data_IF_851044811881
#
_entry.id   IF_851044811881
#
_cell.length_a   1.000
_cell.length_b   1.000
_cell.length_c   1.000
_cell.angle_alpha   90.00
_cell.angle_beta   90.00
_cell.angle_gamma   90.00
#
_symmetry.space_group_name_H-M   'P 1'
#
loop_
_entity.id
_entity.type
_entity.pdbx_description
1 polymer ?
#
# COMPACT_ATOMS: atom_id res chain seq x y z
N UNK A 1 1.46 -7.12 -8.40
CA UNK A 1 0.35 -6.21 -7.87
C UNK A 1 -1.20 -6.10 -7.84
N UNK A 2 -2.07 -6.07 -7.00
CA UNK A 2 -3.64 -6.38 -7.32
C UNK A 2 -4.63 -5.50 -7.40
N UNK A 3 -4.08 -4.19 -6.55
CA UNK A 3 -4.59 -2.98 -6.37
C UNK A 3 -3.67 -1.58 -5.88
N UNK A 4 -3.94 -0.68 -6.25
CA UNK A 4 -3.06 0.43 -5.76
C UNK A 4 -3.49 1.29 -5.60
N UNK A 5 -3.67 2.17 -4.29
CA UNK A 5 -4.40 3.21 -4.21
C UNK A 5 -3.61 4.24 -3.60
N UNK A 6 -4.38 5.64 -3.53
CA UNK A 6 -3.31 7.06 -3.02
C UNK A 6 -4.28 7.89 -1.81
N UNK A 7 -3.76 7.63 -0.61
CA UNK A 7 -4.16 8.59 0.60
C UNK A 7 -4.89 10.00 0.18
N UNK A 8 -6.28 10.10 0.29
CA UNK A 8 -7.08 11.45 0.16
C UNK A 8 -5.57 12.60 0.06
N UNK A 9 -4.56 12.75 1.38
CA UNK A 9 -3.40 13.74 1.04
C UNK A 9 -2.88 13.63 0.46
N UNK A 10 -2.50 12.90 -0.64
CA UNK A 10 -1.77 12.45 -1.63
C UNK A 10 -0.06 12.32 -0.91
N UNK A 11 0.19 12.01 0.17
CA UNK A 11 1.27 11.85 0.82
C UNK A 11 1.48 10.19 0.77
N UNK A 12 0.85 9.53 0.65
CA UNK A 12 1.19 7.98 0.75
C UNK A 12 0.74 6.96 -0.36
N UNK A 13 1.53 6.02 -0.94
CA UNK A 13 0.29 5.30 -1.98
C UNK A 13 0.49 3.95 -0.96
N UNK A 14 -0.74 2.79 -1.19
CA UNK A 14 -0.18 1.83 -0.97
C UNK A 14 -0.85 1.18 -2.13
N UNK A 15 0.25 0.13 -2.02
CA UNK A 15 0.89 -1.11 -2.96
C UNK A 15 -0.25 -2.13 -2.64
N UNK A 16 -1.09 -3.16 -3.01
CA UNK A 16 -1.58 -4.24 -2.02
C UNK A 16 -0.80 -5.55 -3.73
N UNK A 17 -0.46 -6.53 -2.56
CA UNK A 17 -0.07 -7.74 -3.67
C UNK A 17 -0.44 -8.90 -3.09
N UNK A 18 -0.10 -10.10 -3.05
CA UNK A 18 -0.56 -11.67 -2.60
C UNK A 18 0.23 -11.48 -0.83
N UNK A 19 -0.54 -11.18 -0.42
CA UNK A 19 -0.52 -11.46 1.23
C UNK A 19 0.08 -10.00 1.94
N UNK A 20 0.49 -9.12 0.74
CA UNK A 20 1.22 -7.80 1.29
C UNK A 20 0.78 -6.85 1.13
N UNK A 21 0.58 -5.18 2.37
CA UNK A 21 0.29 -4.30 1.50
C UNK A 21 1.08 -3.58 2.00
N UNK A 22 2.03 -2.94 0.66
CA UNK A 22 3.11 -1.77 0.73
C UNK A 22 2.55 -0.86 1.02
N UNK A 23 3.18 0.30 2.12
CA UNK A 23 2.72 1.68 2.02
C UNK A 23 4.29 2.36 1.99
N UNK A 24 3.99 3.43 0.44
CA UNK A 24 5.31 4.08 0.11
C UNK A 24 4.90 5.13 0.26
N UNK A 25 5.57 5.97 0.92
CA UNK A 25 5.86 8.04 0.97
C UNK A 25 6.28 8.30 -0.45
N UNK A 26 4.97 9.46 -0.78
CA UNK A 26 5.72 9.99 -2.39
C UNK A 26 6.61 11.26 -2.14
N UNK A 27 6.26 11.97 -0.95
CA UNK A 27 7.48 13.01 -0.01
C UNK A 27 8.61 12.91 -0.03
N UNK A 28 9.21 11.20 0.43
CA UNK A 28 10.09 11.06 0.47
C UNK A 28 10.71 10.19 -0.58
N UNK A 29 12.20 10.71 -0.98
CA UNK A 29 12.78 9.92 -1.64
C UNK A 29 13.47 8.86 -1.34
N UNK A 30 12.85 8.30 -0.57
CA UNK A 30 13.25 6.76 -0.04
C UNK A 30 12.37 5.86 -0.80
N UNK A 31 13.10 5.05 -1.55
CA UNK A 31 12.14 3.84 -2.45
C UNK A 31 12.20 2.81 -1.41
N UNK A 32 11.98 2.60 -0.36
CA UNK A 32 11.58 1.87 0.82
C UNK A 32 10.01 1.88 1.03
N UNK A 33 9.48 0.45 1.28
CA UNK A 33 7.79 0.28 1.68
C UNK A 33 8.02 0.68 3.37
N UNK A 34 7.24 1.55 3.55
CA UNK A 34 7.37 2.41 5.22
C UNK A 34 6.55 1.41 6.03
N UNK A 35 5.56 0.70 5.61
CA UNK A 35 5.17 -0.31 6.11
C UNK A 35 4.56 -1.51 5.38
N UNK A 36 4.82 -2.86 5.70
CA UNK A 36 4.01 -3.90 4.84
C UNK A 36 3.30 -4.33 6.17
N UNK A 37 1.64 -4.71 5.59
CA UNK A 37 0.68 -5.01 6.58
C UNK A 37 0.59 -6.58 5.73
N UNK A 38 0.75 -7.54 6.49
CA UNK A 38 0.77 -8.67 5.95
C UNK A 38 -0.56 -9.76 7.28
N UNK A 39 -1.80 -9.38 6.84
CA UNK A 39 -3.05 -9.51 7.42
C UNK A 39 -3.68 -10.65 6.83
N UNK A 40 -3.50 -11.14 5.90
CA UNK A 40 -4.25 -12.27 5.28
C UNK A 40 -3.56 -13.29 4.53
N UNK A 41 -3.75 -14.85 4.14
CA UNK A 41 -3.39 -15.49 3.73
C UNK A 41 -4.04 -15.95 2.00
N UNK A 42 -4.92 -14.91 2.02
CA UNK A 42 -5.21 -14.47 0.51
C UNK A 42 -4.48 -13.48 -0.42
N UNK A 43 -4.87 -13.50 -1.26
CA UNK A 43 -4.68 -11.78 -2.36
C UNK A 43 -5.95 -10.91 -1.79
N UNK A 44 -5.06 -9.95 -1.40
CA UNK A 44 -5.64 -8.14 -1.42
C UNK A 44 -6.54 -8.08 -2.23
N UNK A 45 -7.82 -8.33 -3.15
CA UNK A 45 -7.99 -7.20 -3.82
C UNK A 45 -8.58 -6.51 -4.16
N UNK A 46 -8.83 -5.34 -3.41
CA UNK A 46 -9.25 -3.97 -3.68
C UNK A 46 -7.97 -3.31 -1.78
N UNK A 47 -7.99 -2.29 -2.16
CA UNK A 47 -7.60 -0.99 -1.19
C UNK A 47 -8.45 -0.11 -1.42
N UNK A 48 -8.59 0.97 -0.25
CA UNK A 48 -9.67 1.68 -0.09
C UNK A 48 -9.03 2.44 1.58
N UNK A 49 -8.98 3.96 1.04
CA UNK A 49 -8.74 4.72 2.56
C UNK A 49 -9.95 5.53 2.99
N UNK A 50 -10.41 5.42 4.24
CA UNK A 50 -11.28 6.69 4.66
C UNK A 50 -10.78 7.19 5.20
#
# INVERSE_FOLDING_TARGET
VNALDITPDRNIIAAAGFQSIALHDLGASNPNSVSNYEGGTKNVSSLGFQ
#
